data_IF_024787381873
#
_entry.id   IF_024787381873
#
_cell.length_a   1.000
_cell.length_b   1.000
_cell.length_c   1.000
_cell.angle_alpha   90.00
_cell.angle_beta   90.00
_cell.angle_gamma   90.00
#
_symmetry.space_group_name_H-M   'P 1'
#
loop_
_entity.id
_entity.type
_entity.pdbx_description
1 polymer ?
#
# COMPACT_ATOMS: atom_id res chain seq x y z
N UNK A 1 -2.38 34.91 15.79
CA UNK A 1 -2.62 35.32 14.65
C UNK A 1 -1.78 34.52 14.11
N UNK A 2 -0.38 34.41 14.25
CA UNK A 2 0.91 32.92 13.97
C UNK A 2 0.29 31.66 13.60
N UNK A 3 -0.45 31.06 14.70
CA UNK A 3 -1.28 30.11 14.24
C UNK A 3 -1.64 29.72 12.64
N UNK A 4 -2.53 30.37 12.25
CA UNK A 4 -3.19 30.60 10.98
C UNK A 4 -2.28 31.02 10.20
N UNK A 5 -1.25 31.39 10.38
CA UNK A 5 -0.34 31.58 9.30
C UNK A 5 0.84 30.70 9.01
N UNK A 6 1.27 29.71 9.87
CA UNK A 6 1.71 28.43 10.14
C UNK A 6 0.74 27.03 9.39
N UNK A 7 -0.47 27.36 9.63
CA UNK A 7 -1.77 26.13 9.18
C UNK A 7 -1.52 26.43 7.63
N UNK A 8 -1.50 27.58 7.41
CA UNK A 8 -2.15 28.14 6.04
C UNK A 8 -0.63 27.98 4.75
N UNK A 9 0.46 27.87 5.89
CA UNK A 9 1.87 27.86 4.99
C UNK A 9 1.95 26.19 4.88
N UNK A 10 1.43 25.30 5.87
CA UNK A 10 1.41 24.06 5.48
C UNK A 10 0.38 23.39 4.75
N UNK A 11 -0.80 24.16 4.58
CA UNK A 11 -1.90 23.22 3.54
C UNK A 11 -1.07 24.11 2.36
N UNK A 12 -0.72 25.29 2.11
CA UNK A 12 -0.20 25.48 0.69
C UNK A 12 1.04 24.50 0.39
N UNK A 13 1.82 24.52 1.12
CA UNK A 13 3.01 23.51 1.31
C UNK A 13 2.38 22.06 0.84
N UNK A 14 1.22 21.19 1.15
CA UNK A 14 0.63 20.26 0.92
C UNK A 14 0.29 20.04 -0.29
N UNK A 15 -0.56 21.25 -0.78
CA UNK A 15 -0.71 21.23 -2.29
C UNK A 15 0.40 21.32 -3.09
N UNK A 16 1.53 22.33 -2.66
CA UNK A 16 2.22 22.64 -3.66
C UNK A 16 3.45 21.46 -3.77
N UNK A 17 3.35 20.54 -3.21
CA UNK A 17 4.00 19.09 -3.04
C UNK A 17 3.48 18.40 -3.38
N UNK A 18 2.05 17.50 -3.36
CA UNK A 18 1.28 17.31 -4.02
C UNK A 18 1.22 17.41 -5.44
N UNK A 19 1.25 18.91 -5.96
CA UNK A 19 1.44 19.01 -7.07
C UNK A 19 2.42 18.59 -7.83
N UNK A 20 3.60 18.86 -7.20
CA UNK A 20 5.01 18.53 -7.48
C UNK A 20 5.33 17.11 -7.60
N UNK A 21 4.80 16.09 -7.14
CA UNK A 21 5.05 14.68 -6.88
C UNK A 21 4.19 14.14 -7.90
N UNK A 22 3.11 15.03 -8.71
CA UNK A 22 2.39 14.20 -9.91
C UNK A 22 2.89 14.61 -11.43
N UNK A 23 3.59 15.78 -11.17
CA UNK A 23 3.87 16.73 -12.74
C UNK A 23 5.19 16.23 -12.65
N UNK A 24 6.53 15.68 -11.71
CA UNK A 24 7.50 15.20 -11.73
C UNK A 24 7.81 14.35 -12.79
N UNK A 25 8.70 14.38 -14.18
CA UNK A 25 8.89 13.33 -15.09
C UNK A 25 9.87 12.24 -14.62
N UNK A 26 10.83 12.78 -13.31
CA UNK A 26 11.47 11.42 -12.72
C UNK A 26 11.11 10.78 -11.86
N UNK A 27 11.07 9.49 -11.58
CA UNK A 27 10.36 8.82 -10.70
C UNK A 27 10.94 8.52 -9.50
N UNK A 28 12.34 8.71 -9.19
CA UNK A 28 12.92 8.99 -7.95
C UNK A 28 12.48 10.19 -7.22
N UNK A 29 13.12 11.11 -8.05
CA UNK A 29 12.16 12.96 -7.40
C UNK A 29 10.82 12.98 -6.75
N UNK A 30 9.74 12.13 -7.71
CA UNK A 30 8.34 11.51 -7.43
C UNK A 30 8.11 11.35 -6.21
N UNK A 31 8.94 9.71 -5.92
CA UNK A 31 8.75 9.24 -5.26
C UNK A 31 9.28 9.98 -3.55
N UNK A 32 10.89 10.71 -3.88
CA UNK A 32 11.39 11.79 -2.66
C UNK A 32 9.87 12.66 -2.01
N UNK A 33 9.35 13.82 -3.09
CA UNK A 33 8.35 14.20 -3.08
C UNK A 33 7.16 13.55 -2.38
N UNK A 34 6.66 12.86 -2.81
CA UNK A 34 5.61 11.75 -2.01
C UNK A 34 6.20 11.47 -0.59
N UNK A 35 7.26 10.93 -0.50
CA UNK A 35 7.72 10.61 1.15
C UNK A 35 7.76 12.20 2.04
N UNK A 36 8.04 13.06 1.70
CA UNK A 36 7.99 14.68 2.09
C UNK A 36 6.53 14.84 2.14
N UNK A 37 5.40 15.14 1.25
CA UNK A 37 4.64 14.76 1.50
C UNK A 37 3.95 14.21 2.96
N UNK A 38 3.96 13.05 2.50
CA UNK A 38 3.11 11.95 3.77
C UNK A 38 4.33 12.47 5.31
N UNK A 39 5.28 13.13 5.25
CA UNK A 39 5.63 13.99 6.53
C UNK A 39 5.01 15.30 6.68
N UNK A 40 4.87 16.59 5.70
CA UNK A 40 3.91 16.83 6.28
C UNK A 40 2.79 17.08 6.55
N UNK A 41 1.67 15.80 5.67
CA UNK A 41 0.71 15.68 6.38
C UNK A 41 0.33 14.71 7.75
N UNK A 42 1.90 14.50 8.07
CA UNK A 42 2.05 13.95 10.00
C UNK A 42 1.94 15.13 10.50
N UNK A 43 2.90 16.11 10.29
CA UNK A 43 3.30 16.96 10.99
C UNK A 43 1.48 18.33 10.76
N UNK A 44 0.85 17.69 10.25
CA UNK A 44 -0.61 18.69 10.07
C UNK A 44 -1.76 18.00 11.50
N UNK A 45 -1.25 16.53 11.11
CA UNK A 45 -2.05 15.96 12.26
C UNK A 45 -1.69 15.99 13.76
N UNK A 46 -0.43 15.84 13.73
CA UNK A 46 0.33 16.53 14.91
C UNK A 46 -0.06 18.15 15.28
N UNK A 47 -0.29 19.02 14.46
CA UNK A 47 -1.33 20.28 14.97
C UNK A 47 -2.32 20.55 15.21
N UNK A 48 -2.82 19.02 14.64
CA UNK A 48 -4.71 18.88 15.22
C UNK A 48 -4.57 18.21 16.33
N UNK A 49 -3.69 17.82 16.80
CA UNK A 49 -3.61 17.52 18.51
C UNK A 49 -3.58 16.13 18.63
N UNK A 50 -3.48 15.66 17.26
CA UNK A 50 -3.77 13.98 17.17
C UNK A 50 -2.42 13.61 17.10
N UNK A 51 -1.07 13.25 18.06
CA UNK A 51 -0.21 12.67 17.92
C UNK A 51 0.13 11.20 17.43
N UNK A 52 -1.31 10.47 17.79
CA UNK A 52 -1.19 8.57 17.49
C UNK A 52 -0.92 8.43 16.26
N UNK A 53 -1.90 9.69 15.52
CA UNK A 53 -2.45 9.51 13.86
C UNK A 53 -1.58 10.32 13.50
N UNK A 54 -0.58 11.22 13.74
CA UNK A 54 0.66 11.78 13.27
C UNK A 54 2.02 10.42 13.09
N UNK A 55 1.52 9.75 14.57
CA UNK A 55 3.13 8.82 13.76
C UNK A 55 2.46 7.82 13.45
N UNK A 56 1.01 7.14 13.45
CA UNK A 56 0.70 6.42 12.54
C UNK A 56 1.34 6.56 11.03
N UNK A 57 0.89 8.02 10.49
CA UNK A 57 0.83 8.95 9.04
C UNK A 57 2.37 8.52 8.50
N UNK A 58 3.89 8.84 9.95
CA UNK A 58 4.44 9.04 9.24
C UNK A 58 5.21 7.57 9.27
N UNK A 59 4.86 6.72 9.94
CA UNK A 59 5.20 5.51 10.20
C UNK A 59 4.80 4.64 8.38
N UNK A 60 3.91 4.75 7.88
CA UNK A 60 2.70 4.27 6.98
C UNK A 60 3.77 5.12 5.47
N UNK A 61 3.07 6.45 5.42
CA UNK A 61 3.59 7.25 4.31
C UNK A 61 5.36 7.78 4.27
N UNK A 62 5.94 7.91 5.11
CA UNK A 62 7.32 7.94 4.40
C UNK A 62 8.04 6.82 5.12
N UNK A 63 7.54 5.99 5.96
CA UNK A 63 8.19 4.42 6.47
C UNK A 63 8.15 3.81 5.45
N UNK A 64 6.75 2.67 5.80
CA UNK A 64 6.90 1.89 5.05
C UNK A 64 6.33 1.80 3.65
N UNK A 65 5.33 2.70 3.17
CA UNK A 65 5.44 3.20 1.46
C UNK A 65 6.32 3.74 1.01
N UNK A 66 7.02 4.70 1.22
CA UNK A 66 8.40 5.39 1.18
C UNK A 66 9.10 4.30 0.76
N UNK A 67 9.85 3.55 1.75
CA UNK A 67 10.72 2.25 1.63
C UNK A 67 10.15 1.35 0.55
N UNK A 68 9.13 1.19 0.27
CA UNK A 68 8.62 0.25 -0.93
C UNK A 68 8.37 0.50 -2.38
N UNK A 69 8.31 2.09 -2.35
CA UNK A 69 8.54 2.83 -3.50
C UNK A 69 10.26 2.85 -4.33
N UNK A 70 10.82 3.00 -3.13
CA UNK A 70 12.19 2.98 -3.16
C UNK A 70 12.73 1.79 -3.70
N UNK A 71 12.38 0.45 -3.53
CA UNK A 71 12.58 -0.46 -3.55
C UNK A 71 11.99 -1.15 -4.62
N UNK A 72 10.32 -0.44 -5.11
CA UNK A 72 10.03 -0.58 -6.32
C UNK A 72 11.07 -0.11 -7.24
N UNK A 73 11.33 1.11 -6.81
CA UNK A 73 11.99 2.02 -8.17
C UNK A 73 13.56 0.85 -8.90
N UNK A 74 14.26 0.46 -7.12
CA UNK A 74 15.53 -0.15 -7.71
C UNK A 74 15.56 -1.55 -8.44
N UNK A 75 14.28 -1.93 -8.39
CA UNK A 75 13.87 -3.25 -9.24
C UNK A 75 13.52 -3.20 -10.65
N UNK A 76 12.82 -1.56 -10.52
CA UNK A 76 12.67 -1.56 -11.55
C UNK A 76 14.21 -1.08 -12.72
N UNK A 77 14.62 -0.33 -11.92
CA UNK A 77 16.22 0.18 -12.60
C UNK A 77 16.53 -0.64 -13.10
N UNK A 78 17.12 -1.91 -12.14
CA UNK A 78 17.77 -3.29 -11.98
C UNK A 78 17.33 -4.26 -13.25
N UNK A 79 15.71 -4.00 -13.53
CA UNK A 79 15.32 -4.96 -14.78
C UNK A 79 15.46 -4.22 -15.96
N UNK A 80 15.61 -2.70 -16.04
CA UNK A 80 16.04 -1.94 -17.42
C UNK A 80 17.67 -2.36 -17.50
N UNK A 81 18.68 -1.96 -16.78
CA UNK A 81 19.78 -2.75 -17.48
C UNK A 81 19.52 -4.03 -17.71
N UNK A 82 19.23 -4.80 -17.09
CA UNK A 82 19.31 -6.46 -17.57
C UNK A 82 18.47 -7.02 -19.04
N UNK A 83 17.73 -5.87 -19.29
CA UNK A 83 17.07 -5.66 -20.43
C UNK A 83 17.80 -5.18 -21.65
N UNK A 84 18.63 -4.30 -21.53
CA UNK A 84 19.68 -4.00 -21.91
C UNK A 84 21.03 -4.90 -22.64
N UNK A 85 21.57 -5.26 -21.32
CA UNK A 85 22.33 -6.44 -21.60
C UNK A 85 21.95 -8.22 -22.12
N UNK A 86 20.62 -8.37 -22.06
CA UNK A 86 20.26 -9.39 -22.09
C UNK A 86 19.19 -9.30 -23.48
N UNK A 87 19.80 -8.44 -24.52
CA UNK A 87 19.49 -9.11 -26.02
C UNK A 87 19.65 -10.48 -26.67
N UNK A 88 19.85 -11.38 -25.84
CA UNK A 88 19.93 -12.69 -25.84
C UNK A 88 19.34 -13.32 -24.98
N UNK A 89 17.82 -13.19 -25.27
CA UNK A 89 16.37 -14.31 -25.73
C UNK A 89 15.15 -14.30 -24.82
N UNK A 90 14.36 -14.33 -25.52
CA UNK A 90 12.81 -13.50 -24.88
C UNK A 90 11.65 -15.09 -24.62
N UNK A 91 12.39 -16.36 -24.47
CA UNK A 91 11.61 -17.49 -24.90
C UNK A 91 11.04 -17.92 -23.57
N UNK A 92 11.90 -17.68 -22.57
CA UNK A 92 11.57 -18.10 -20.69
C UNK A 92 10.30 -16.75 -20.45
N UNK A 93 10.57 -15.63 -20.80
CA UNK A 93 9.60 -14.66 -20.32
C UNK A 93 7.93 -14.55 -20.90
N UNK A 94 8.00 -15.27 -22.27
CA UNK A 94 6.80 -15.73 -22.77
C UNK A 94 6.17 -16.69 -22.23
N UNK A 95 7.00 -17.75 -21.37
CA UNK A 95 6.29 -18.77 -20.95
C UNK A 95 5.83 -18.21 -19.82
N UNK A 96 6.14 -17.61 -18.97
CA UNK A 96 5.80 -16.90 -17.53
C UNK A 96 4.57 -16.34 -17.55
N UNK A 97 4.59 -15.53 -18.61
CA UNK A 97 3.22 -14.47 -18.87
C UNK A 97 2.06 -15.31 -19.31
N UNK A 98 2.28 -16.38 -20.28
CA UNK A 98 1.08 -17.31 -20.55
C UNK A 98 0.60 -18.39 -19.43
N UNK A 99 1.76 -18.58 -18.34
CA UNK A 99 0.93 -19.32 -17.18
C UNK A 99 0.24 -18.10 -16.32
N UNK A 100 0.62 -17.38 -16.21
CA UNK A 100 -0.20 -15.76 -15.42
C UNK A 100 -1.43 -15.43 -16.07
N UNK A 101 -1.18 -15.42 -17.26
CA UNK A 101 -2.54 -15.02 -18.28
C UNK A 101 -3.80 -16.24 -18.12
N UNK A 102 -3.45 -17.55 -17.87
CA UNK A 102 -4.27 -18.79 -17.77
C UNK A 102 -4.63 -18.92 -16.43
N UNK A 103 -3.89 -18.55 -15.51
CA UNK A 103 -4.49 -18.52 -13.98
C UNK A 103 -5.31 -17.32 -13.07
N UNK A 104 -4.72 -16.15 -13.77
CA UNK A 104 -6.12 -15.14 -13.58
C UNK A 104 -7.63 -15.17 -14.72
N UNK A 105 -7.09 -15.36 -16.07
CA UNK A 105 -8.66 -16.08 -16.86
C UNK A 105 -8.92 -16.59 -16.34
N UNK A 106 -8.81 -18.06 -15.58
CA UNK A 106 -9.22 -18.89 -14.90
C UNK A 106 -10.11 -19.04 -13.85
N UNK A 107 -9.60 -18.04 -12.91
CA UNK A 107 -9.91 -17.15 -11.56
C UNK A 107 -11.51 -16.40 -12.17
N UNK A 108 -10.81 -15.29 -12.78
CA UNK A 108 -12.03 -14.70 -13.64
C UNK A 108 -13.50 -15.68 -13.70
N UNK A 109 -13.01 -16.63 -14.79
CA UNK A 109 -13.98 -17.41 -15.21
C UNK A 109 -14.20 -18.00 -13.93
N UNK A 110 -14.16 -18.45 -13.14
CA UNK A 110 -14.56 -19.13 -11.62
C UNK A 110 -15.57 -18.40 -11.02
N UNK A 111 -14.55 -16.97 -11.17
CA UNK A 111 -15.53 -16.21 -10.04
C UNK A 111 -17.09 -15.28 -11.01
N UNK A 112 -17.15 -15.46 -12.25
CA UNK A 112 -18.07 -15.18 -13.14
C UNK A 112 -19.33 -16.04 -13.41
N UNK A 113 -18.49 -17.77 -13.22
CA UNK A 113 -19.61 -18.80 -12.95
C UNK A 113 -20.01 -19.22 -12.36
N UNK A 114 -19.75 -18.48 -10.75
CA UNK A 114 -20.25 -18.55 -9.47
C UNK A 114 -21.36 -18.22 -9.18
N UNK A 115 -23.23 -19.05 -9.35
CA UNK A 115 -24.20 -18.67 -9.75
C UNK A 115 -24.65 -18.65 -7.86
N UNK A 116 -24.55 -17.69 -7.24
CA UNK A 116 -25.56 -17.72 -6.08
C UNK A 116 -24.85 -18.28 -4.97
N UNK A 117 -24.41 -17.42 -3.29
CA UNK A 117 -23.75 -17.80 -2.58
C UNK A 117 -23.86 -18.64 -1.81
N UNK A 118 -23.15 -19.77 -0.86
CA UNK A 118 -23.25 -20.55 0.66
C UNK A 118 -22.58 -19.58 1.64
N UNK A 119 -22.45 -18.31 1.86
CA UNK A 119 -22.91 -17.48 3.58
C UNK A 119 -24.28 -17.59 3.56
N UNK A 120 -24.96 -18.79 4.61
CA UNK A 120 -26.27 -18.57 5.21
C UNK A 120 -25.45 -17.50 6.05
N UNK A 121 -26.49 -16.28 6.00
CA UNK A 121 -26.35 -15.32 7.20
C UNK A 121 -27.64 -15.52 8.77
N UNK A 122 -28.34 -16.87 8.37
CA UNK A 122 -29.30 -17.51 9.19
C UNK A 122 -28.13 -18.82 10.22
N UNK A 123 -26.77 -18.76 10.28
CA UNK A 123 -25.96 -19.43 10.57
C UNK A 123 -26.44 -19.07 12.09
N UNK A 124 -27.33 -20.08 13.10
CA UNK A 124 -27.91 -20.60 14.09
C UNK A 124 -26.53 -21.42 14.49
N UNK A 125 -25.43 -20.68 15.72
CA UNK A 125 -24.24 -21.63 16.54
C UNK A 125 -25.17 -22.58 17.26
N UNK A 126 -24.31 -23.86 16.69
CA UNK A 126 -24.81 -25.11 17.89
C UNK A 126 -24.78 -24.92 19.25
N UNK A 127 -25.68 -24.94 20.01
CA UNK A 127 -25.13 -24.72 21.60
C UNK A 127 -23.97 -25.94 21.75
N UNK A 128 -22.73 -25.40 22.45
CA UNK A 128 -22.02 -25.64 22.89
C UNK A 128 -20.37 -25.73 22.44
N UNK A 129 -20.72 -24.55 21.13
CA UNK A 129 -19.43 -24.01 20.68
C UNK A 129 -18.50 -23.16 21.39
N UNK A 130 -17.24 -23.38 21.81
CA UNK A 130 -16.61 -22.74 22.87
C UNK A 130 -16.07 -21.60 22.77
N UNK A 131 -16.58 -21.00 23.32
CA UNK A 131 -16.22 -19.13 22.88
C UNK A 131 -14.58 -19.23 22.84
N UNK A 132 -14.14 -18.64 21.28
CA UNK A 132 -13.11 -18.37 21.35
C UNK A 132 -12.27 -17.50 21.73
N UNK A 133 -12.95 -16.79 22.79
CA UNK A 133 -12.15 -16.10 24.14
C UNK A 133 -11.92 -16.64 25.09
N UNK A 134 -11.79 -18.12 25.27
CA UNK A 134 -11.69 -19.15 25.83
C UNK A 134 -10.18 -19.89 25.49
N UNK A 135 -9.66 -19.95 24.27
CA UNK A 135 -8.82 -20.43 23.51
C UNK A 135 -7.13 -19.48 23.79
N UNK A 136 -8.36 -18.10 23.72
CA UNK A 136 -6.98 -16.96 23.57
C UNK A 136 -6.27 -16.70 24.95
N UNK A 137 -7.90 -17.32 26.10
CA UNK A 137 -7.22 -16.79 27.52
C UNK A 137 -6.29 -18.45 27.97
N UNK A 138 -6.33 -19.34 27.29
CA UNK A 138 -5.69 -20.78 27.78
C UNK A 138 -3.78 -20.62 27.02
N UNK A 139 -4.49 -19.72 26.37
CA UNK A 139 -2.65 -19.49 25.21
C UNK A 139 -1.94 -18.71 25.81
N UNK A 140 -2.56 -17.33 26.86
CA UNK A 140 -1.77 -16.50 27.40
C UNK A 140 -1.65 -16.85 29.29
N UNK A 141 -2.15 -18.07 29.65
CA UNK A 141 -1.67 -18.24 30.53
C UNK A 141 -0.52 -19.76 30.84
N UNK A 142 0.18 -19.69 29.85
CA UNK A 142 1.54 -21.20 29.29
C UNK A 142 2.35 -19.64 28.98
#
# INVERSE_FOLDING_TARGET
MIDWLFDGLLAIGLLWLGWRTVVSADLFKSIVLFIVLGLFMALCWARLAAPDVALAEAAIGAGLIGALLLDAYRTLVAERWQAEDNNATPRVAAGLAVLSSVLIGGLVWALLYSPEPLVDLNYKPAPGLMKVGSVIRLLLCC
#
